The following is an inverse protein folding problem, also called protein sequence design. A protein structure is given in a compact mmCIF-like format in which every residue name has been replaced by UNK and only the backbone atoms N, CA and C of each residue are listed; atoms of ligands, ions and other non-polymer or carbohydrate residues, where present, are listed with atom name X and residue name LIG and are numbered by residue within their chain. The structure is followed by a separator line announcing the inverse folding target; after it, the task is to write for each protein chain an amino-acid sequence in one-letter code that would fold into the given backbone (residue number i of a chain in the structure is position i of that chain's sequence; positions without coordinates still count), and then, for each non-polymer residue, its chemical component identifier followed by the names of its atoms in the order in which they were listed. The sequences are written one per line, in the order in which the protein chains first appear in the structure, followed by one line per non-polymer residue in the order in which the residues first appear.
data_IF_975054585980
#
_entry.id   IF_975054585980
#
_cell.length_a   1.000
_cell.length_b   1.000
_cell.length_c   1.000
_cell.angle_alpha   90.00
_cell.angle_beta   90.00
_cell.angle_gamma   90.00
#
_symmetry.space_group_name_H-M   'P 1'
#
loop_
_entity.id
_entity.type
_entity.pdbx_description
1 polymer ?
#
# COMPACT_ATOMS: atom_id res chain seq x y z
N UNK A 1 -29.48 -2.41 17.47
CA UNK A 1 -28.55 -3.47 18.15
C UNK A 1 -28.08 -3.46 16.71
N UNK A 2 -26.47 -3.43 15.72
CA UNK A 2 -25.75 -3.60 15.22
C UNK A 2 -24.38 -4.44 15.19
N UNK A 3 -24.77 -5.23 14.75
CA UNK A 3 -24.17 -6.39 14.70
C UNK A 3 -22.48 -5.65 14.18
N UNK A 4 -22.37 -4.42 13.80
CA UNK A 4 -21.29 -3.89 13.14
C UNK A 4 -20.22 -3.22 14.17
N UNK A 5 -20.95 -2.79 14.94
CA UNK A 5 -20.44 -1.73 15.96
C UNK A 5 -19.66 -2.75 17.57
N UNK A 6 -19.87 -4.12 17.66
CA UNK A 6 -19.40 -4.91 17.98
C UNK A 6 -18.08 -5.19 17.91
N UNK A 7 -17.84 -5.12 16.77
CA UNK A 7 -16.49 -6.10 16.03
C UNK A 7 -15.32 -4.79 15.84
N UNK A 8 -15.51 -3.65 15.84
CA UNK A 8 -14.21 -2.31 16.12
C UNK A 8 -13.29 -2.89 17.31
N UNK A 9 -13.61 -3.58 18.35
CA UNK A 9 -12.48 -3.48 19.29
C UNK A 9 -11.60 -4.96 19.39
N UNK A 10 -12.69 -6.32 18.46
CA UNK A 10 -11.76 -7.62 18.59
C UNK A 10 -10.70 -7.72 17.77
N UNK A 11 -9.96 -6.37 16.61
CA UNK A 11 -9.09 -6.63 15.72
C UNK A 11 -7.83 -6.00 15.85
N UNK A 12 -7.76 -4.57 16.80
CA UNK A 12 -6.81 -3.70 17.00
C UNK A 12 -5.21 -4.73 17.36
N UNK A 13 -4.20 -4.16 16.58
CA UNK A 13 -3.13 -4.14 17.66
C UNK A 13 -2.81 -6.33 16.77
N UNK A 14 -3.85 -7.20 15.89
CA UNK A 14 -3.35 -8.12 15.54
C UNK A 14 -2.80 -8.35 14.11
N UNK A 15 -1.19 -8.02 13.64
CA UNK A 15 -0.79 -7.51 12.46
C UNK A 15 -1.38 -8.47 11.53
N UNK A 16 -1.50 -9.93 11.80
CA UNK A 16 -1.75 -10.44 10.80
C UNK A 16 -3.26 -10.58 10.01
N UNK A 17 -3.97 -10.45 11.37
CA UNK A 17 -5.56 -9.68 10.55
C UNK A 17 -5.52 -8.86 9.66
N UNK A 18 -4.77 -7.35 10.40
CA UNK A 18 -4.49 -6.01 9.37
C UNK A 18 -3.92 -6.39 8.43
N UNK A 19 -2.74 -7.24 8.16
CA UNK A 19 -2.13 -7.40 6.56
C UNK A 19 -2.94 -8.57 5.79
N UNK A 20 -3.49 -8.80 6.36
CA UNK A 20 -4.81 -9.78 5.52
C UNK A 20 -5.74 -8.91 4.76
N UNK A 21 -6.98 -7.63 5.84
CA UNK A 21 -7.55 -6.99 5.42
C UNK A 21 -6.87 -5.76 4.60
N UNK A 22 -5.97 -5.42 4.68
CA UNK A 22 -4.59 -4.19 3.70
C UNK A 22 -4.69 -5.14 2.38
N UNK A 23 -4.22 -6.47 2.30
CA UNK A 23 -3.97 -7.04 1.56
C UNK A 23 -4.74 -7.29 0.65
N UNK A 24 -6.66 -7.33 0.96
CA UNK A 24 -7.55 -7.31 -0.09
C UNK A 24 -8.01 -5.78 -0.58
N UNK A 25 -7.75 -5.07 0.60
CA UNK A 25 -7.88 -3.57 0.04
C UNK A 25 -7.15 -2.81 -0.96
N UNK A 26 -5.80 -3.83 -1.06
CA UNK A 26 -4.67 -3.31 -1.81
C UNK A 26 -5.01 -3.95 -3.22
N UNK A 27 -5.49 -5.15 -3.30
CA UNK A 27 -6.05 -5.40 -4.71
C UNK A 27 -7.32 -5.18 -5.20
N UNK A 28 -8.36 -4.53 -4.33
CA UNK A 28 -9.28 -3.85 -4.64
C UNK A 28 -8.89 -2.88 -5.25
N UNK A 29 -7.95 -1.60 -4.78
CA UNK A 29 -7.07 -0.22 -4.57
C UNK A 29 -6.68 -0.55 -6.44
N UNK A 30 -6.06 -1.71 -6.59
CA UNK A 30 -5.75 -2.19 -8.40
C UNK A 30 -6.73 -1.85 -9.25
N UNK A 31 -7.84 -2.00 -8.98
CA UNK A 31 -8.77 -2.00 -9.76
C UNK A 31 -9.50 -0.95 -9.76
N UNK A 32 -9.28 -0.04 -11.04
CA UNK A 32 -9.74 1.43 -11.20
C UNK A 32 -11.10 1.92 -11.02
N UNK A 33 -12.19 1.07 -11.66
CA UNK A 33 -13.43 1.79 -11.16
C UNK A 33 -14.22 1.10 -9.48
N UNK A 34 -12.82 0.37 -8.67
CA UNK A 34 -13.29 0.21 -7.33
C UNK A 34 -12.38 1.41 -6.59
N UNK A 35 -11.43 1.94 -6.94
CA UNK A 35 -10.81 2.25 -5.92
C UNK A 35 -11.77 3.81 -4.84
N UNK A 36 -13.10 4.29 -5.70
CA UNK A 36 -13.68 5.40 -4.73
C UNK A 36 -14.51 4.81 -3.96
N UNK A 37 -14.31 3.82 -3.95
CA UNK A 37 -14.93 3.04 -2.75
C UNK A 37 -14.17 2.99 -1.57
N UNK A 38 -12.72 3.31 -1.86
CA UNK A 38 -11.89 3.35 -0.84
C UNK A 38 -11.10 4.47 -0.02
N UNK A 39 -12.18 5.99 -0.92
CA UNK A 39 -11.98 7.45 -0.21
C UNK A 39 -12.68 7.52 0.71
N UNK A 40 -13.81 7.49 1.49
CA UNK A 40 -14.19 7.80 2.36
C UNK A 40 -13.50 7.79 3.63
N UNK A 41 -13.50 8.93 4.60
CA UNK A 41 -12.38 9.75 4.85
C UNK A 41 -12.42 8.54 6.71
N UNK A 42 -13.30 8.28 6.76
CA UNK A 42 -12.83 7.15 8.04
C UNK A 42 -11.96 5.93 7.65
N UNK A 43 -12.12 5.19 6.51
CA UNK A 43 -11.64 4.37 6.13
C UNK A 43 -10.00 5.26 5.85
N UNK A 44 -9.73 5.79 4.86
CA UNK A 44 -8.45 6.96 4.92
C UNK A 44 -7.71 7.38 6.49
N UNK A 45 -8.82 7.66 7.20
CA UNK A 45 -8.00 8.11 8.38
C UNK A 45 -8.05 6.84 9.57
N UNK A 46 -8.11 5.41 9.04
CA UNK A 46 -7.25 4.47 10.01
C UNK A 46 -5.98 3.92 8.40
N UNK A 47 -6.38 3.67 7.46
CA UNK A 47 -5.45 4.03 6.89
C UNK A 47 -3.63 4.64 6.80
N UNK A 48 -3.74 6.00 7.05
CA UNK A 48 -3.59 7.30 7.37
C UNK A 48 -2.94 6.22 8.83
N UNK A 49 -3.22 6.01 10.02
CA UNK A 49 -2.61 5.72 11.35
C UNK A 49 -1.89 4.27 10.79
N UNK A 50 -1.83 3.47 10.12
CA UNK A 50 -1.39 2.24 9.23
C UNK A 50 -0.13 2.27 8.63
N UNK A 51 -0.17 3.08 7.85
CA UNK A 51 0.66 3.79 7.14
C UNK A 51 2.34 3.87 7.93
N UNK A 52 1.95 4.34 9.05
CA UNK A 52 3.25 4.37 10.18
C UNK A 52 3.03 3.53 10.85
N UNK A 53 2.37 2.49 11.26
CA UNK A 53 2.93 1.54 11.95
C UNK A 53 4.03 0.83 11.87
N UNK A 54 4.45 0.83 12.75
CA UNK A 54 5.90 0.20 13.10
C UNK A 54 6.37 -1.51 12.50
N UNK A 55 4.93 -2.24 12.23
CA UNK A 55 4.94 -3.23 11.50
C UNK A 55 5.51 -2.75 9.89
N UNK A 56 6.38 -3.46 9.07
CA UNK A 56 6.60 -3.21 7.87
C UNK A 56 5.28 -3.66 6.82
N UNK A 57 5.11 -5.15 7.39
CA UNK A 57 4.29 -5.23 6.32
C UNK A 57 2.65 -4.60 6.57
N UNK A 58 2.55 -3.78 7.62
CA UNK A 58 1.00 -3.13 7.68
C UNK A 58 1.49 -2.04 7.13
N UNK A 59 2.63 -1.20 7.12
CA UNK A 59 2.89 -0.09 6.77
C UNK A 59 3.30 -0.28 5.19
N UNK A 60 3.59 -1.55 4.67
CA UNK A 60 3.58 -1.82 3.06
C UNK A 60 2.04 -1.48 2.62
N UNK A 61 1.32 -2.05 3.17
CA UNK A 61 -0.16 -2.55 2.49
C UNK A 61 -0.58 -0.79 2.32
N UNK A 62 -0.64 -0.48 3.42
CA UNK A 62 -1.28 0.92 3.81
C UNK A 62 -0.81 1.71 2.68
N UNK A 63 0.52 1.84 2.68
CA UNK A 63 1.27 3.06 1.38
C UNK A 63 1.23 2.47 0.58
N UNK A 64 0.75 1.18 0.32
CA UNK A 64 0.29 0.58 -1.00
C UNK A 64 -0.67 0.83 -1.35
N UNK A 65 -2.12 0.68 -1.16
CA UNK A 65 -3.27 1.94 -1.09
C UNK A 65 -3.41 2.98 -1.22
N UNK A 66 -2.72 3.70 -0.66
CA UNK A 66 -2.81 5.23 -1.04
C UNK A 66 -1.74 5.35 -1.95
N UNK A 67 -0.89 4.84 -2.91
CA UNK A 67 -0.25 4.93 -4.01
C UNK A 67 -0.74 4.50 -5.25
N UNK A 68 -2.03 3.41 -4.95
CA UNK A 68 -2.96 3.20 -6.16
C UNK A 68 -3.23 4.17 -5.98
N UNK A 69 -4.59 4.85 -5.15
CA UNK A 69 -5.26 5.46 -5.05
C UNK A 69 -5.07 7.38 -5.39
N UNK A 70 -3.70 7.47 -5.09
CA UNK A 70 -3.12 8.97 -5.00
C UNK A 70 -2.06 9.12 -6.72
N UNK A 71 -2.24 7.62 -7.35
CA UNK A 71 -1.99 7.68 -9.13
C UNK A 71 -3.27 7.46 -9.60
N UNK A 72 -4.24 7.74 -9.05
CA UNK A 72 -5.71 8.15 -9.81
C UNK A 72 -5.81 9.83 -9.93
N UNK A 73 -6.41 10.14 -10.71
CA UNK A 73 -6.46 11.53 -11.88
C UNK A 73 -7.92 11.45 -11.18
N UNK A 74 -8.97 11.02 -11.37
CA UNK A 74 -10.29 10.52 -11.40
C UNK A 74 -10.55 10.91 -10.20
N UNK A 75 -9.69 10.58 -8.97
CA UNK A 75 -10.11 10.54 -7.63
C UNK A 75 -10.18 12.37 -7.15
N UNK A 76 -11.34 12.83 -6.56
CA UNK A 76 -10.78 14.11 -6.05
C UNK A 76 -10.79 14.00 -4.77
N UNK A 77 -9.54 14.77 -4.59
CA UNK A 77 -8.63 14.30 -3.34
C UNK A 77 -9.50 15.75 -1.90
N UNK A 78 -9.39 17.21 -3.30
CA UNK A 78 -9.86 18.13 -2.56
C UNK A 78 -11.15 18.05 -1.32
N UNK A 79 -12.23 17.10 -1.67
CA UNK A 79 -13.16 16.58 -0.99
C UNK A 79 -13.27 15.54 -0.26
N UNK A 80 -12.11 14.69 -0.11
CA UNK A 80 -11.75 13.18 0.50
C UNK A 80 -11.10 13.05 1.92
N UNK A 81 -9.88 14.16 1.44
CA UNK A 81 -9.47 14.96 2.91
C UNK A 81 -8.08 16.11 2.81
N UNK A 82 -7.78 16.80 3.47
CA UNK A 82 -6.52 18.12 3.39
C UNK A 82 -5.56 16.39 3.15
N UNK A 83 -4.97 16.16 1.57
CA UNK A 83 -3.79 15.21 1.48
C UNK A 83 -2.66 16.01 1.12
N UNK A 84 -2.26 16.71 2.65
CA UNK A 84 -0.98 17.94 2.44
C UNK A 84 0.17 17.35 1.94
N UNK A 85 0.81 17.91 1.39
CA UNK A 85 2.34 17.56 0.59
C UNK A 85 3.23 17.00 1.85
N UNK A 86 3.24 17.65 3.09
CA UNK A 86 3.80 17.27 4.13
C UNK A 86 3.25 15.22 4.65
N UNK A 87 2.27 15.10 3.88
CA UNK A 87 2.04 13.64 4.20
C UNK A 87 2.58 12.63 3.15
N UNK A 88 2.37 12.95 2.11
CA UNK A 88 3.27 12.71 0.88
C UNK A 88 4.88 12.68 1.12
N UNK A 89 5.52 13.48 1.69
CA UNK A 89 6.91 13.74 2.01
C UNK A 89 6.80 12.52 3.49
N UNK A 90 6.16 12.71 4.47
CA UNK A 90 6.26 11.68 5.53
C UNK A 90 6.16 10.09 4.88
N UNK A 91 5.13 9.69 4.22
CA UNK A 91 5.31 8.35 3.64
C UNK A 91 6.62 8.40 3.06
N UNK A 92 7.35 8.81 2.24
CA UNK A 92 8.61 9.16 1.77
C UNK A 92 9.80 8.76 3.23
N UNK A 93 9.70 9.14 3.83
CA UNK A 93 10.31 8.79 5.02
C UNK A 93 10.19 7.11 5.75
N UNK A 94 9.38 6.98 5.63
CA UNK A 94 8.42 5.77 6.35
C UNK A 94 8.97 4.87 5.25
N UNK A 95 8.73 4.99 4.05
CA UNK A 95 9.42 3.41 3.24
C UNK A 95 11.23 3.30 3.38
N UNK A 96 11.59 4.73 3.37
CA UNK A 96 13.58 5.00 3.44
C UNK A 96 14.05 4.04 4.75
N UNK A 97 12.89 3.98 6.13
CA UNK A 97 13.42 3.29 7.13
C UNK A 97 12.53 1.71 7.85
N UNK A 98 12.13 1.64 6.07
CA UNK A 98 11.86 -0.32 6.10
C UNK A 98 13.30 -0.80 5.89
N UNK A 99 13.25 -2.25 7.18
CA UNK A 99 14.12 -2.90 7.33
C UNK A 99 14.19 -3.61 5.99
N UNK A 100 15.54 -4.23 5.43
CA UNK A 100 15.18 -5.62 4.56
C UNK A 100 14.62 -6.83 4.82
N UNK A 101 13.42 -6.96 4.73
CA UNK A 101 12.37 -8.07 5.28
C UNK A 101 12.94 -9.56 4.16
N UNK A 102 12.93 -10.12 5.62
CA UNK A 102 13.16 -11.88 4.63
C UNK A 102 11.61 -12.89 4.70
N UNK A 103 10.44 -12.01 5.84
CA UNK A 103 9.24 -12.45 5.54
C UNK A 103 8.63 -12.28 3.89
N UNK A 104 7.69 -13.28 3.05
CA UNK A 104 6.99 -13.37 2.37
C UNK A 104 5.80 -12.15 2.85
N UNK A 105 5.41 -10.95 2.43
CA UNK A 105 4.57 -10.26 2.58
C UNK A 105 3.58 -10.33 1.40
N UNK A 106 3.36 -10.45 0.13
CA UNK A 106 2.65 -10.63 -1.16
C UNK A 106 3.21 -11.44 -2.15
N UNK A 107 3.00 -12.22 -2.35
CA UNK A 107 2.98 -13.23 -3.81
C UNK A 107 2.79 -12.43 -5.12
N UNK A 108 3.40 -11.76 -6.23
CA UNK A 108 3.52 -11.09 -7.21
C UNK A 108 3.16 -12.17 -8.13
N UNK A 109 1.97 -12.26 -8.99
CA UNK A 109 1.92 -12.94 -10.43
C UNK A 109 2.27 -12.37 -11.82
N UNK A 110 2.79 -10.87 -11.29
CA UNK A 110 2.90 -9.89 -12.90
C UNK A 110 3.60 -8.76 -11.95
N UNK A 111 4.26 -8.11 -12.41
CA UNK A 111 5.08 -6.52 -11.84
C UNK A 111 4.02 -5.85 -12.58
N UNK A 112 3.39 -5.62 -13.37
CA UNK A 112 2.15 -4.82 -14.00
C UNK A 112 1.92 -4.04 -13.54
N UNK A 113 1.22 -4.12 -12.63
CA UNK A 113 0.75 -2.76 -11.60
C UNK A 113 1.43 -2.14 -11.06
N UNK A 114 2.64 -2.61 -10.68
CA UNK A 114 3.69 -1.97 -10.06
C UNK A 114 4.39 -1.35 -10.92
N UNK A 115 4.67 -1.72 -12.49
CA UNK A 115 5.18 -1.26 -13.39
C UNK A 115 4.66 0.45 -13.59
N UNK A 116 2.92 0.40 -12.90
CA UNK A 116 2.34 1.61 -13.28
C UNK A 116 2.76 2.27 -12.54
N UNK A 117 2.72 1.92 -11.45
CA UNK A 117 3.26 3.17 -10.18
C UNK A 117 4.66 3.63 -10.17
N UNK A 118 5.70 2.76 -10.65
CA UNK A 118 7.19 2.99 -10.68
C UNK A 118 7.23 4.08 -11.60
N UNK A 119 6.58 4.35 -12.93
CA UNK A 119 6.93 5.14 -13.78
C UNK A 119 5.43 6.62 -13.44
N UNK A 120 4.99 6.55 -12.31
CA UNK A 120 4.45 7.49 -11.70
C UNK A 120 4.60 8.61 -11.06
N UNK A 121 4.88 9.89 -11.56
CA UNK A 121 6.03 10.68 -11.42
C UNK A 121 4.89 12.38 -10.52
N UNK A 122 3.64 11.74 -10.09
CA UNK A 122 2.56 12.55 -9.42
C UNK A 122 3.00 13.01 -7.79
N UNK A 123 3.51 11.97 -7.06
CA UNK A 123 3.84 12.19 -6.10
C UNK A 123 5.16 10.98 -5.54
N UNK A 124 6.31 11.80 -5.14
CA UNK A 124 7.60 10.80 -5.01
C UNK A 124 7.36 9.38 -4.58
N UNK A 125 6.25 9.15 -3.31
CA UNK A 125 5.93 7.83 -2.40
C UNK A 125 5.53 6.98 -3.56
N UNK A 126 4.75 6.99 -4.18
CA UNK A 126 4.43 6.26 -5.28
C UNK A 126 5.17 5.26 -5.89
N UNK A 127 6.65 6.04 -6.63
CA UNK A 127 7.54 5.25 -7.15
C UNK A 127 8.56 4.64 -6.44
N UNK A 128 8.02 5.23 -4.90
CA UNK A 128 9.33 4.56 -3.94
C UNK A 128 8.83 3.51 -3.33
N UNK A 129 7.61 3.49 -3.30
CA UNK A 129 6.70 2.54 -2.86
C UNK A 129 6.34 1.39 -3.74
N UNK A 130 6.79 1.56 -5.36
CA UNK A 130 6.95 0.20 -6.15
C UNK A 130 7.87 -0.30 -6.40
N UNK A 131 9.13 0.85 -6.15
CA UNK A 131 10.46 0.09 -6.91
C UNK A 131 11.01 -0.61 -5.28
N UNK A 132 10.67 -0.22 -3.85
CA UNK A 132 10.89 -1.01 -2.88
C UNK A 132 9.89 -2.53 -2.81
N UNK A 133 8.57 -2.56 -3.29
CA UNK A 133 7.61 -3.76 -3.40
C UNK A 133 8.63 -4.87 -4.81
N UNK A 134 8.86 -4.07 -6.14
CA UNK A 134 9.99 -4.95 -6.94
C UNK A 134 11.07 -5.31 -6.30
N UNK A 135 11.76 -4.36 -5.77
CA UNK A 135 13.35 -5.32 -5.17
C UNK A 135 12.91 -5.93 -4.12
N UNK A 136 11.71 -5.84 -2.70
CA UNK A 136 11.51 -6.91 -2.21
C UNK A 136 11.38 -8.03 -2.46
N UNK A 137 10.75 -8.77 -3.79
CA UNK A 137 9.99 -9.57 -4.62
C UNK A 137 11.34 -10.21 -5.24
N UNK A 138 12.06 -9.87 -5.83
CA UNK A 138 13.27 -9.93 -6.53
C UNK A 138 14.27 -10.36 -5.49
N UNK A 139 14.21 -9.74 -4.27
CA UNK A 139 15.39 -10.51 -3.36
C UNK A 139 14.84 -12.09 -2.61
N UNK A 140 13.80 -12.03 -2.24
CA UNK A 140 12.87 -13.44 -2.28
C UNK A 140 13.22 -14.37 -3.32
N UNK A 141 12.67 -13.81 -4.82
CA UNK A 141 12.45 -14.90 -5.66
C UNK A 141 14.46 -14.65 -6.60
N UNK A 142 15.35 -15.11 -6.10
CA UNK A 142 16.18 -14.58 -6.48
C UNK A 142 16.66 -15.62 -7.51
N UNK A 143 16.74 -16.88 -7.09
CA UNK A 143 16.88 -17.99 -8.16
C UNK A 143 15.95 -18.06 -9.09
N UNK A 144 14.59 -17.34 -9.24
CA UNK A 144 13.24 -17.39 -10.39
C UNK A 144 14.72 -16.24 -11.43
N UNK A 145 14.07 -15.32 -10.95
CA UNK A 145 14.94 -14.28 -12.10
C UNK A 145 15.85 -14.22 -12.43
N UNK A 146 17.03 -15.07 -12.16
CA UNK A 146 18.55 -15.42 -12.62
C UNK A 146 18.92 -16.13 -13.58
N UNK A 147 17.37 -17.15 -13.12
CA UNK A 147 17.84 -18.03 -14.70
C UNK A 147 16.34 -17.62 -15.70
N UNK A 148 15.52 -16.51 -15.10
CA UNK A 148 14.48 -16.46 -16.34
C UNK A 148 14.33 -14.90 -16.93
N UNK A 149 15.25 -13.88 -16.62
CA UNK A 149 15.30 -12.23 -17.62
C UNK A 149 16.70 -12.66 -17.67
N UNK A 150 16.75 -12.26 -19.18
CA UNK A 150 17.57 -11.89 -19.75
C UNK A 150 17.58 -10.38 -20.44
N UNK A 151 18.57 -9.56 -19.42
CA UNK A 151 18.17 -8.40 -19.56
C UNK A 151 18.42 -8.08 -21.08
#
# INVERSE_FOLDING_TARGET
MNLIDSNHKMFEGNSYIETKILGLLNNIAEVSNLRAHLTNAKLLNKLKKLAFSDQTSVSYFAIGIFAQLASDETIDWDSVDDFEFDFAHTMCNQIRSWPNTSSEMVSYRSFEPLGLLLFNSRYKFISMWSLWAIHHVCKKNRKFFQQNLIL
#
